data_IF_982992202464
#
_entry.id   IF_982992202464
#
_cell.length_a   1.000
_cell.length_b   1.000
_cell.length_c   1.000
_cell.angle_alpha   90.00
_cell.angle_beta   90.00
_cell.angle_gamma   90.00
#
_symmetry.space_group_name_H-M   'P 1'
#
loop_
_entity.id
_entity.type
_entity.pdbx_description
1 polymer ?
#
# COMPACT_ATOMS: atom_id res chain seq x y z
N UNK A 1 30.67 6.82 16.41
CA UNK A 1 29.12 6.75 16.54
C UNK A 1 28.69 6.12 17.78
N UNK A 2 27.84 6.62 18.86
CA UNK A 2 27.43 5.59 19.53
C UNK A 2 26.18 5.59 19.28
N UNK A 3 25.86 3.89 19.75
CA UNK A 3 25.17 2.80 18.92
C UNK A 3 23.35 3.61 18.78
N UNK A 4 23.39 4.44 19.85
CA UNK A 4 21.82 5.42 20.10
C UNK A 4 21.39 5.99 18.74
N UNK A 5 22.85 6.74 18.58
CA UNK A 5 22.37 7.71 17.25
C UNK A 5 22.01 7.07 15.89
N UNK A 6 22.50 5.60 16.10
CA UNK A 6 22.08 4.73 14.34
C UNK A 6 20.61 3.66 14.53
N UNK A 7 20.13 4.22 15.90
CA UNK A 7 18.36 3.65 16.19
C UNK A 7 17.54 4.51 15.23
N UNK A 8 17.50 5.73 15.20
CA UNK A 8 16.72 6.30 13.99
C UNK A 8 17.01 6.29 12.38
N UNK A 9 18.00 5.97 12.20
CA UNK A 9 17.91 5.41 10.42
C UNK A 9 17.91 3.98 10.58
N UNK A 10 18.02 2.92 11.52
CA UNK A 10 17.75 1.50 11.27
C UNK A 10 15.79 1.32 11.38
N UNK A 11 15.32 2.17 12.49
CA UNK A 11 13.88 2.06 12.21
C UNK A 11 13.39 2.81 11.23
N UNK A 12 13.65 4.06 10.65
CA UNK A 12 13.49 4.47 8.70
C UNK A 12 13.92 3.00 7.84
N UNK A 13 14.81 2.31 7.48
CA UNK A 13 15.10 1.71 6.85
C UNK A 13 13.83 -0.04 7.37
N UNK A 14 13.78 -0.37 8.37
CA UNK A 14 12.53 -0.88 8.80
C UNK A 14 11.57 -0.83 7.96
N UNK A 15 10.93 0.70 7.93
CA UNK A 15 9.71 0.52 7.86
C UNK A 15 9.60 0.96 6.08
N UNK A 16 10.75 1.30 5.82
CA UNK A 16 11.03 1.27 4.32
C UNK A 16 9.99 2.63 3.99
N UNK A 17 10.61 3.75 4.48
CA UNK A 17 10.03 5.39 4.63
C UNK A 17 9.99 5.68 3.12
N UNK A 18 10.71 5.18 1.98
CA UNK A 18 10.15 5.33 0.50
C UNK A 18 8.84 4.98 0.02
N UNK A 19 8.51 3.51 0.57
CA UNK A 19 7.13 3.24 0.44
C UNK A 19 5.97 3.86 1.15
N UNK A 20 6.10 4.64 1.61
CA UNK A 20 5.10 5.72 2.11
C UNK A 20 4.56 6.62 1.37
N UNK A 21 5.37 7.31 0.36
CA UNK A 21 5.23 7.81 -0.60
C UNK A 21 4.15 7.45 -1.63
N UNK A 22 3.97 5.85 -1.62
CA UNK A 22 3.20 5.08 -2.60
C UNK A 22 1.42 5.18 -2.14
N UNK A 23 1.27 5.28 -0.62
CA UNK A 23 0.11 4.93 0.00
C UNK A 23 -0.71 6.26 0.60
N UNK A 24 -0.34 7.14 0.88
CA UNK A 24 -0.05 8.51 1.54
C UNK A 24 -0.80 9.32 0.38
N UNK A 25 -0.10 9.48 -0.94
CA UNK A 25 -1.13 10.15 -1.79
C UNK A 25 -2.75 9.39 -2.13
N UNK A 26 -2.72 8.30 -1.95
CA UNK A 26 -4.17 7.59 -2.14
C UNK A 26 -4.94 8.27 -0.91
N UNK A 27 -4.80 8.42 0.33
CA UNK A 27 -5.37 9.08 1.58
C UNK A 27 -6.07 10.53 1.31
N UNK A 28 -5.09 11.18 0.48
CA UNK A 28 -4.98 12.52 0.19
C UNK A 28 -6.20 12.33 -0.99
N UNK A 29 -6.04 11.79 -1.96
CA UNK A 29 -6.95 11.32 -3.43
C UNK A 29 -8.49 11.48 -2.74
N UNK A 30 -8.10 10.21 -1.61
CA UNK A 30 -10.09 9.59 -1.11
C UNK A 30 -10.56 11.14 -0.71
N UNK A 31 -9.12 12.24 0.52
CA UNK A 31 -9.98 13.47 0.89
C UNK A 31 -10.40 14.51 0.18
N UNK A 32 -9.65 14.62 -0.57
CA UNK A 32 -9.77 15.70 -2.07
C UNK A 32 -11.22 15.72 -2.70
N UNK A 33 -11.04 14.04 -3.11
CA UNK A 33 -12.32 13.67 -4.16
C UNK A 33 -13.87 13.45 -3.10
N UNK A 34 -14.09 13.05 -1.84
CA UNK A 34 -14.53 13.09 -1.06
C UNK A 34 -15.41 14.86 -0.36
N UNK A 35 -14.55 15.88 -0.70
CA UNK A 35 -15.22 17.44 -0.70
C UNK A 35 -15.08 18.13 -1.89
N UNK A 36 -14.57 17.41 -2.81
CA UNK A 36 -14.19 18.04 -3.85
C UNK A 36 -13.41 20.23 -3.99
N UNK A 37 -12.82 19.67 -3.12
CA UNK A 37 -11.85 20.90 -2.57
C UNK A 37 -10.55 20.22 -1.90
N UNK A 38 -10.10 21.30 -1.72
CA UNK A 38 -8.68 20.96 -0.45
C UNK A 38 -9.52 20.74 0.92
N UNK A 39 -9.11 19.29 1.34
CA UNK A 39 -9.46 19.44 3.00
C UNK A 39 -8.88 20.50 4.41
N UNK A 40 -9.17 20.91 5.32
CA UNK A 40 -8.85 21.66 5.93
C UNK A 40 -7.61 21.01 6.52
N UNK A 41 -6.02 21.99 7.50
CA UNK A 41 -5.33 21.98 7.16
C UNK A 41 -4.87 21.36 8.29
N UNK A 42 -6.35 20.92 9.54
CA UNK A 42 -6.44 19.76 10.20
C UNK A 42 -6.62 18.29 9.72
N UNK A 43 -7.52 18.41 8.96
CA UNK A 43 -8.07 17.17 8.30
C UNK A 43 -6.04 16.26 7.54
N UNK A 44 -5.83 17.30 6.82
CA UNK A 44 -4.31 17.06 5.90
C UNK A 44 -3.78 16.49 7.02
N UNK A 45 -3.40 17.28 8.06
CA UNK A 45 -2.18 16.80 9.48
C UNK A 45 -2.73 15.32 10.13
N UNK A 46 -3.74 14.90 9.97
CA UNK A 46 -4.00 14.01 11.18
C UNK A 46 -4.42 12.86 9.91
N UNK A 47 -4.88 12.95 8.64
CA UNK A 47 -4.86 12.05 8.05
C UNK A 47 -3.13 11.84 8.05
N UNK A 48 -2.70 12.68 7.55
CA UNK A 48 -1.18 12.36 7.71
C UNK A 48 -0.71 11.60 8.34
N UNK A 49 -0.51 12.01 10.09
CA UNK A 49 -0.40 11.33 11.31
C UNK A 49 -0.94 10.07 11.34
N UNK A 50 -2.00 9.66 10.92
CA UNK A 50 -2.32 8.36 10.58
C UNK A 50 -1.84 7.75 10.24
N UNK A 51 -2.03 7.95 8.66
CA UNK A 51 -0.89 7.03 7.61
C UNK A 51 0.56 6.66 8.13
N UNK A 52 1.32 7.73 8.78
CA UNK A 52 2.27 7.06 9.11
C UNK A 52 2.25 6.21 10.42
N UNK A 53 1.59 6.38 10.97
CA UNK A 53 1.42 5.63 12.52
C UNK A 53 0.70 4.17 12.17
N UNK A 54 -0.11 4.12 11.19
CA UNK A 54 -0.68 2.66 10.53
C UNK A 54 0.51 2.21 9.53
N UNK A 55 1.03 3.23 8.69
CA UNK A 55 2.34 2.45 7.77
C UNK A 55 3.39 1.60 8.59
N UNK A 56 3.86 2.21 9.61
CA UNK A 56 5.13 1.58 10.23
C UNK A 56 4.38 0.49 11.51
N UNK A 57 3.10 0.92 12.06
CA UNK A 57 2.94 -0.04 12.55
C UNK A 57 2.50 -1.59 11.57
N UNK A 58 2.20 -1.21 10.84
CA UNK A 58 1.96 -2.53 9.73
C UNK A 58 3.33 -3.32 9.16
N UNK A 59 4.34 -2.33 8.83
CA UNK A 59 5.66 -3.10 8.89
C UNK A 59 6.07 -3.16 9.44
N UNK A 60 6.08 -2.34 10.85
CA UNK A 60 6.84 -2.76 12.02
C UNK A 60 6.52 -4.45 12.73
N UNK A 61 5.20 -4.88 12.72
CA UNK A 61 4.47 -6.22 12.94
C UNK A 61 4.46 -7.28 11.77
N UNK A 62 4.63 -6.71 10.32
CA UNK A 62 5.13 -7.72 9.57
C UNK A 62 6.45 -7.99 9.95
N UNK A 63 7.72 -7.55 10.31
CA UNK A 63 8.98 -7.54 10.37
C UNK A 63 9.12 -8.64 11.90
N UNK A 64 8.06 -8.10 13.11
CA UNK A 64 7.70 -9.25 13.80
C UNK A 64 7.70 -10.54 13.45
N UNK A 65 6.50 -11.08 12.80
CA UNK A 65 5.93 -11.76 12.61
C UNK A 65 6.64 -12.96 11.71
N UNK A 66 7.19 -12.35 10.16
CA UNK A 66 7.88 -13.12 9.29
C UNK A 66 9.24 -13.23 9.86
N UNK A 67 10.04 -12.85 11.13
CA UNK A 67 11.40 -12.44 11.23
C UNK A 67 11.92 -13.90 10.78
N UNK A 68 11.60 -14.83 11.11
CA UNK A 68 12.00 -16.32 10.90
C UNK A 68 12.08 -16.91 9.45
N UNK A 69 10.72 -16.65 8.70
CA UNK A 69 11.10 -16.91 7.10
C UNK A 69 12.03 -15.73 6.48
N UNK A 70 12.09 -14.34 7.26
CA UNK A 70 12.75 -13.64 6.17
C UNK A 70 14.62 -13.83 6.87
N UNK A 71 15.11 -14.43 7.76
CA UNK A 71 16.37 -15.02 7.80
C UNK A 71 16.41 -16.18 6.85
N UNK A 72 15.49 -17.09 6.53
CA UNK A 72 15.74 -18.26 5.41
C UNK A 72 15.58 -17.45 4.26
N UNK A 73 15.55 -16.35 4.03
CA UNK A 73 15.69 -15.50 2.51
C UNK A 73 16.98 -15.16 2.46
N UNK A 74 17.65 -15.20 1.15
CA UNK A 74 18.88 -14.03 1.27
C UNK A 74 18.46 -12.91 0.85
N UNK A 75 17.42 -12.55 -0.05
CA UNK A 75 17.30 -11.14 -0.22
C UNK A 75 17.09 -10.25 0.99
N UNK A 76 15.96 -11.51 1.99
CA UNK A 76 15.86 -10.56 3.32
C UNK A 76 16.52 -10.71 4.93
N UNK A 77 17.33 -11.52 4.61
CA UNK A 77 18.36 -12.39 5.85
C UNK A 77 19.42 -10.84 6.31
N UNK A 78 19.18 -9.54 5.53
CA UNK A 78 19.79 -9.06 5.87
C UNK A 78 19.40 -7.70 7.09
N UNK A 79 17.60 -7.82 6.65
CA UNK A 79 16.93 -6.99 7.46
C UNK A 79 17.25 -6.74 8.76
N UNK A 80 16.80 -5.92 9.16
CA UNK A 80 17.54 -5.07 10.60
C UNK A 80 17.24 -6.40 11.75
N UNK A 81 15.63 -7.02 11.65
CA UNK A 81 15.46 -7.92 13.05
C UNK A 81 16.20 -9.06 12.58
N UNK A 82 15.99 -9.84 11.21
CA UNK A 82 17.03 -11.33 10.86
C UNK A 82 18.59 -11.10 11.43
N UNK A 83 18.79 -9.84 10.87
CA UNK A 83 20.76 -9.41 11.22
C UNK A 83 21.24 -9.06 12.56
N UNK A 84 19.91 -8.81 13.21
CA UNK A 84 20.26 -8.70 14.90
C UNK A 84 20.65 -7.05 15.12
N UNK A 85 20.23 -6.31 13.90
CA UNK A 85 20.66 -4.66 13.89
C UNK A 85 19.27 -4.02 14.63
N UNK A 86 18.34 -4.79 15.19
CA UNK A 86 17.07 -4.52 16.14
C UNK A 86 16.83 -5.55 16.55
N UNK A 87 16.35 -5.86 18.03
CA UNK A 87 15.41 -6.94 18.75
C UNK A 87 14.47 -7.19 18.55
N UNK A 88 13.85 -7.61 18.85
CA UNK A 88 12.64 -8.39 18.70
C UNK A 88 11.41 -6.80 19.85
N UNK A 89 12.31 -6.93 21.16
CA UNK A 89 11.71 -5.95 21.82
C UNK A 89 11.73 -4.57 21.63
N UNK A 90 12.66 -4.02 20.67
CA UNK A 90 12.74 -2.97 20.02
C UNK A 90 11.80 -2.48 19.18
N UNK A 91 11.53 -3.88 18.15
CA UNK A 91 10.38 -3.53 17.23
C UNK A 91 8.94 -3.71 18.30
N UNK A 92 8.95 -4.06 19.12
CA UNK A 92 7.32 -4.31 19.42
C UNK A 92 7.10 -3.17 19.98
N UNK A 93 8.33 -2.39 21.08
CA UNK A 93 7.65 -1.13 21.43
C UNK A 93 7.79 0.03 20.23
N UNK A 94 8.49 0.59 19.25
CA UNK A 94 8.05 1.18 18.26
C UNK A 94 6.73 0.70 17.26
N UNK A 95 6.27 -0.74 17.26
CA UNK A 95 4.83 -1.25 16.85
C UNK A 95 3.94 -0.54 17.90
N UNK A 96 4.25 -0.43 19.34
CA UNK A 96 3.24 0.25 20.35
C UNK A 96 3.20 1.72 19.85
N UNK A 97 4.27 2.11 20.08
CA UNK A 97 4.11 3.91 19.49
C UNK A 97 3.77 4.45 18.13
N UNK A 98 3.80 3.63 17.21
CA UNK A 98 3.28 3.90 15.96
C UNK A 98 1.71 3.70 15.91
N UNK A 99 1.23 2.68 17.11
CA UNK A 99 0.22 2.10 17.24
C UNK A 99 -0.85 3.54 18.11
N UNK A 100 -0.05 3.89 19.04
CA UNK A 100 -0.18 5.49 19.94
C UNK A 100 -0.56 6.64 19.38
N UNK A 101 0.12 7.18 18.04
CA UNK A 101 0.30 7.91 17.20
C UNK A 101 -1.29 7.54 16.12
N UNK A 102 -1.06 6.63 15.69
CA UNK A 102 -2.53 6.09 15.12
C UNK A 102 -3.60 6.35 15.64
N UNK A 103 -4.11 5.89 16.59
CA UNK A 103 -5.04 6.07 17.37
C UNK A 103 -4.96 7.25 18.06
N UNK A 104 -4.32 8.46 18.37
CA UNK A 104 -4.26 9.57 18.68
C UNK A 104 -4.67 10.33 17.17
N UNK A 105 -4.22 10.32 16.45
CA UNK A 105 -3.95 11.12 14.81
C UNK A 105 -6.02 10.45 14.87
N UNK A 106 -6.49 9.28 14.65
CA UNK A 106 -7.81 8.52 14.35
C UNK A 106 -8.79 9.33 14.93
N UNK A 107 -8.48 9.97 16.70
CA UNK A 107 -9.58 10.29 17.48
C UNK A 107 -9.35 11.95 17.06
N UNK A 108 -8.87 12.83 16.18
CA UNK A 108 -8.57 13.79 15.63
C UNK A 108 -9.65 13.67 14.57
N UNK A 109 -10.13 12.89 13.62
CA UNK A 109 -10.76 12.85 12.73
C UNK A 109 -12.15 12.43 12.96
N UNK A 110 -12.76 12.50 11.47
CA UNK A 110 -14.69 12.36 12.07
C UNK A 110 -14.83 10.74 13.18
N UNK A 111 -16.28 11.70 14.03
CA UNK A 111 -16.35 10.37 14.87
C UNK A 111 -16.49 8.82 14.01
N UNK A 112 -16.92 8.38 13.37
CA UNK A 112 -16.95 7.47 13.12
C UNK A 112 -15.79 6.70 12.98
N UNK A 113 -14.62 7.36 12.28
CA UNK A 113 -13.23 6.81 12.08
C UNK A 113 -12.81 6.00 13.88
N UNK A 114 -13.52 7.05 14.66
CA UNK A 114 -12.88 6.56 15.94
C UNK A 114 -13.40 5.00 16.19
N UNK A 115 -14.04 4.36 15.46
CA UNK A 115 -15.03 3.45 15.77
C UNK A 115 -14.66 1.86 14.49
N UNK A 116 -13.75 2.69 13.66
CA UNK A 116 -13.25 1.83 12.42
C UNK A 116 -11.75 1.50 12.67
N UNK A 117 -11.01 2.14 13.47
CA UNK A 117 -10.11 1.87 13.79
C UNK A 117 -8.91 0.57 13.72
N UNK A 118 -9.58 -0.58 14.33
CA UNK A 118 -9.76 -2.18 14.31
C UNK A 118 -9.24 -2.53 13.13
N UNK A 119 -10.07 -2.47 12.07
CA UNK A 119 -10.51 -2.97 10.71
C UNK A 119 -8.65 -2.54 10.02
N UNK A 120 -7.97 -2.15 10.17
CA UNK A 120 -6.62 -1.68 9.25
C UNK A 120 -5.95 -2.75 10.13
N UNK A 121 -5.96 -2.68 11.68
CA UNK A 121 -5.15 -3.83 12.52
C UNK A 121 -5.16 -5.09 12.00
N UNK A 122 -6.85 -5.83 12.11
CA UNK A 122 -7.04 -6.43 11.69
C UNK A 122 -6.29 -7.27 10.15
N UNK A 123 -6.06 -6.09 9.23
CA UNK A 123 -5.39 -6.38 8.13
C UNK A 123 -4.12 -6.45 8.30
N UNK A 124 -3.33 -5.99 9.17
CA UNK A 124 -2.10 -5.58 9.67
C UNK A 124 -1.49 -7.19 9.61
N UNK A 125 -2.11 -7.45 10.73
CA UNK A 125 -1.74 -8.86 11.34
C UNK A 125 -2.05 -10.09 10.77
N UNK A 126 -3.34 -10.33 10.23
CA UNK A 126 -3.81 -10.97 9.15
C UNK A 126 -3.02 -11.36 7.92
N UNK A 127 -2.22 -10.03 7.01
CA UNK A 127 -1.45 -10.51 5.91
C UNK A 127 -0.46 -11.13 6.18
N UNK A 128 0.90 -11.05 6.83
CA UNK A 128 2.22 -11.54 7.05
C UNK A 128 1.89 -13.08 7.68
N UNK A 129 0.42 -14.14 7.82
CA UNK A 129 0.12 -14.82 8.07
C UNK A 129 -0.38 -15.42 6.95
N UNK A 130 -1.15 -14.99 5.89
CA UNK A 130 -1.82 -15.74 4.76
C UNK A 130 -0.43 -16.37 3.94
N UNK A 131 0.12 -15.98 4.18
CA UNK A 131 1.34 -16.41 3.00
C UNK A 131 1.51 -18.26 3.17
N UNK A 132 1.36 -18.25 4.52
CA UNK A 132 1.17 -19.59 5.09
C UNK A 132 0.50 -20.58 4.86
N UNK A 133 -0.50 -20.45 4.32
CA UNK A 133 -1.63 -20.93 3.83
C UNK A 133 -2.91 -21.33 2.49
N UNK A 134 -2.36 -19.75 1.94
CA UNK A 134 -2.95 -18.79 0.88
C UNK A 134 -2.32 -18.32 0.03
N UNK A 135 -2.35 -18.55 -1.22
CA UNK A 135 -1.80 -17.38 -2.74
C UNK A 135 -2.83 -15.89 -2.27
N UNK A 136 -3.57 -15.90 -1.81
CA UNK A 136 -4.87 -14.45 -1.52
C UNK A 136 -3.74 -13.42 -0.43
N UNK A 137 -2.74 -13.72 -0.47
CA UNK A 137 -2.22 -12.78 0.36
C UNK A 137 -2.16 -11.86 -0.61
N UNK A 138 -1.43 -12.21 -1.94
CA UNK A 138 -1.19 -10.42 -2.19
C UNK A 138 -2.88 -9.69 -2.41
N UNK A 139 -4.27 -10.67 -2.85
CA UNK A 139 -5.11 -9.76 -2.87
C UNK A 139 -5.38 -9.41 -1.48
N UNK A 140 -5.58 -9.62 -0.28
CA UNK A 140 -5.37 -9.33 1.20
C UNK A 140 -4.40 -7.77 0.95
N UNK A 141 -3.34 -7.98 0.83
CA UNK A 141 -2.41 -7.04 0.66
C UNK A 141 -3.32 -5.90 0.06
N UNK A 142 -3.90 -6.07 -1.11
CA UNK A 142 -4.47 -4.57 -1.50
C UNK A 142 -5.58 -4.36 -1.27
N UNK A 143 -6.63 -5.15 -0.56
CA UNK A 143 -7.70 -4.60 0.19
C UNK A 143 -7.06 -4.04 1.71
N UNK A 144 -6.11 -4.04 2.40
CA UNK A 144 -5.15 -3.49 3.39
C UNK A 144 -5.16 -1.79 2.73
N UNK A 145 -4.51 -1.81 1.34
CA UNK A 145 -4.17 -0.41 1.20
C UNK A 145 -4.75 0.66 0.37
N UNK A 146 -6.31 -0.55 0.31
CA UNK A 146 -7.13 0.21 -0.61
C UNK A 146 -8.00 1.21 0.60
N UNK A 147 -7.80 0.25 1.56
CA UNK A 147 -8.36 1.25 3.09
C UNK A 147 -7.87 2.81 3.11
N UNK A 148 -6.72 2.80 2.18
CA UNK A 148 -6.24 4.51 2.46
C UNK A 148 -7.03 5.49 1.48
N UNK A 149 -7.16 5.78 0.73
CA UNK A 149 -8.29 6.15 0.08
C UNK A 149 -9.73 6.51 0.98
N UNK A 150 -10.29 5.27 1.54
CA UNK A 150 -11.31 5.03 1.92
C UNK A 150 -11.13 5.78 2.96
N UNK A 151 -10.19 5.64 4.03
CA UNK A 151 -9.65 5.98 5.21
C UNK A 151 -9.64 7.63 5.10
N UNK A 152 -8.97 8.20 4.01
CA UNK A 152 -9.03 9.43 4.02
C UNK A 152 -10.76 10.25 3.42
N UNK A 153 -11.08 9.34 2.71
CA UNK A 153 -12.89 10.08 2.64
C UNK A 153 -13.22 10.07 3.62
N UNK A 154 -13.21 8.80 4.24
CA UNK A 154 -14.26 8.76 5.63
C UNK A 154 -13.68 9.83 6.53
N UNK A 155 -12.36 10.53 6.67
CA UNK A 155 -11.59 10.83 7.72
C UNK A 155 -12.44 12.42 7.82
N UNK A 156 -12.74 12.78 6.45
CA UNK A 156 -13.38 14.07 6.45
C UNK A 156 -14.59 14.38 6.14
N UNK A 157 -15.57 13.66 5.91
CA UNK A 157 -17.04 13.05 5.67
C UNK A 157 -17.85 12.29 6.23
N UNK A 158 -16.95 11.82 7.16
CA UNK A 158 -17.93 10.46 8.12
C UNK A 158 -18.89 9.94 7.50
N UNK A 159 -18.63 9.45 5.66
CA UNK A 159 -19.64 8.52 4.86
C UNK A 159 -18.68 7.96 4.06
N UNK A 160 -18.99 7.47 3.73
CA UNK A 160 -18.70 6.21 2.89
C UNK A 160 -19.21 5.42 1.37
N UNK A 161 -19.94 6.31 0.55
CA UNK A 161 -20.62 6.49 -0.80
C UNK A 161 -19.85 5.30 -1.06
N UNK A 162 -20.50 4.45 -1.96
CA UNK A 162 -19.90 3.78 -3.63
C UNK A 162 -18.80 4.02 -4.08
N UNK A 163 -18.60 5.32 -4.24
CA UNK A 163 -17.50 6.27 -5.36
C UNK A 163 -16.08 5.54 -3.75
N UNK A 164 -16.53 6.00 -2.95
CA UNK A 164 -15.26 5.27 -1.93
C UNK A 164 -14.91 3.69 -1.71
N UNK A 165 -16.21 3.61 -2.14
CA UNK A 165 -16.05 1.99 -2.31
C UNK A 165 -15.04 1.35 -3.47
N UNK A 166 -15.57 2.15 -4.54
CA UNK A 166 -14.85 1.73 -6.08
C UNK A 166 -13.65 2.07 -5.55
N UNK A 167 -13.24 3.79 -5.16
CA UNK A 167 -12.03 3.92 -5.28
C UNK A 167 -10.94 2.85 -4.64
N UNK A 168 -11.68 2.65 -3.21
CA UNK A 168 -11.05 1.44 -2.45
C UNK A 168 -10.51 0.67 -2.85
N UNK A 169 -11.45 0.01 -4.12
CA UNK A 169 -11.46 -1.22 -4.61
C UNK A 169 -10.16 -1.40 -6.03
N UNK A 170 -10.11 -0.03 -6.88
CA UNK A 170 -9.54 0.33 -7.75
C UNK A 170 -7.56 0.29 -6.96
N UNK A 171 -7.44 0.77 -5.41
CA UNK A 171 -6.60 0.95 -5.36
C UNK A 171 -6.04 -0.82 -4.31
N UNK A 172 -7.18 -1.26 -4.22
CA UNK A 172 -6.55 -3.01 -4.05
C UNK A 172 -6.33 -3.54 -5.28
N UNK A 173 -6.91 -3.42 -6.35
CA UNK A 173 -7.00 -4.40 -7.23
C UNK A 173 -5.14 -3.76 -8.03
N UNK A 174 -4.89 -2.55 -8.24
CA UNK A 174 -3.94 -2.02 -8.32
C UNK A 174 -2.34 -2.43 -7.39
N UNK A 175 -2.73 -2.66 -6.20
CA UNK A 175 -1.90 -3.20 -5.28
C UNK A 175 -1.17 -4.51 -5.44
N UNK A 176 -2.78 -5.52 -5.76
CA UNK A 176 -2.90 -6.94 -5.81
C UNK A 176 -1.93 -7.22 -6.76
N UNK A 177 -2.27 -6.47 -8.12
CA UNK A 177 -1.95 -6.37 -9.44
C UNK A 177 -0.15 -6.53 -9.77
N UNK A 178 0.18 -5.58 -8.90
CA UNK A 178 2.14 -5.37 -8.90
C UNK A 178 2.44 -6.13 -7.94
N UNK A 179 1.90 -6.33 -6.99
CA UNK A 179 2.50 -7.25 -5.53
C UNK A 179 2.22 -9.19 -6.39
N UNK A 180 1.54 -9.41 -6.78
CA UNK A 180 1.60 -10.57 -7.96
C UNK A 180 3.31 -10.52 -9.23
N UNK A 181 3.05 -9.32 -9.50
CA UNK A 181 4.92 -8.94 -10.23
C UNK A 181 5.86 -9.63 -9.02
N UNK A 182 5.48 -8.87 -7.93
CA UNK A 182 6.53 -8.91 -6.21
C UNK A 182 6.35 -10.37 -6.09
N UNK A 183 6.06 -11.16 -5.87
CA UNK A 183 5.42 -12.40 -6.01
C UNK A 183 7.12 -13.27 -6.63
N UNK A 184 7.32 -13.01 -7.65
CA UNK A 184 8.04 -13.27 -8.70
C UNK A 184 9.77 -13.32 -8.12
N UNK A 185 10.50 -12.17 -7.09
CA UNK A 185 11.57 -12.15 -6.74
C UNK A 185 11.67 -13.62 -5.94
N UNK A 186 10.48 -13.95 -5.04
CA UNK A 186 10.65 -14.85 -4.03
C UNK A 186 10.35 -16.42 -4.70
N UNK A 187 10.00 -16.69 -5.67
CA UNK A 187 9.95 -17.81 -6.56
C UNK A 187 10.16 -19.14 -5.78
N UNK A 188 11.52 -18.79 -6.22
CA UNK A 188 12.44 -20.28 -5.58
C UNK A 188 12.23 -20.27 -3.74
N UNK A 189 12.65 -19.44 -3.22
CA UNK A 189 12.33 -19.08 -1.83
C UNK A 189 11.47 -19.78 -1.12
N UNK A 190 10.19 -18.94 -1.72
CA UNK A 190 8.54 -19.75 -1.44
C UNK A 190 8.68 -20.92 -1.54
N UNK A 191 8.91 -21.31 -2.37
CA UNK A 191 8.86 -23.02 -2.94
C UNK A 191 9.73 -24.06 -2.27
N UNK A 192 10.85 -23.56 -2.06
CA UNK A 192 11.82 -24.58 -0.74
C UNK A 192 11.37 -24.11 0.87
N UNK A 193 10.46 -22.96 1.13
CA UNK A 193 10.18 -22.83 2.30
C UNK A 193 8.03 -23.47 2.33
N UNK A 194 7.67 -24.23 1.75
CA UNK A 194 6.52 -24.43 1.12
C UNK A 194 5.22 -23.42 1.77
N UNK A 195 5.95 -22.30 0.99
CA UNK A 195 5.37 -20.99 1.46
C UNK A 195 4.00 -20.92 -0.08
N UNK A 196 2.90 -19.94 0.27
CA UNK A 196 1.74 -19.77 -0.70
C UNK A 196 2.00 -18.77 -1.35
N UNK A 197 2.07 -18.37 -2.39
CA UNK A 197 2.16 -17.51 -2.94
C UNK A 197 1.28 -17.30 -4.34
N UNK A 198 1.01 -16.22 -5.04
CA UNK A 198 0.24 -16.39 -6.65
C UNK A 198 1.37 -17.02 -7.31
N UNK A 199 2.99 -16.84 -7.43
CA UNK A 199 3.88 -17.44 -8.48
C UNK A 199 4.03 -18.84 -7.92
N UNK A 200 3.98 -19.55 -6.86
CA UNK A 200 4.27 -21.22 -6.34
C UNK A 200 2.86 -21.59 -6.67
N UNK A 201 1.77 -20.95 -7.11
CA UNK A 201 0.48 -21.67 -7.00
C UNK A 201 0.34 -21.36 -8.67
N UNK A 202 0.41 -20.49 -9.13
CA UNK A 202 -0.07 -20.16 -10.41
C UNK A 202 1.32 -19.85 -11.81
N UNK A 203 2.44 -20.17 -11.54
CA UNK A 203 3.83 -20.05 -12.19
C UNK A 203 3.47 -18.34 -12.57
N UNK A 204 4.46 -18.46 -13.03
CA UNK A 204 5.28 -16.79 -14.05
C UNK A 204 3.70 -16.72 -14.88
N UNK A 205 3.41 -17.29 -15.66
CA UNK A 205 2.57 -16.73 -16.66
C UNK A 205 1.10 -16.55 -16.12
N UNK A 206 1.03 -17.15 -14.96
CA UNK A 206 -0.81 -16.95 -14.51
C UNK A 206 -0.58 -15.75 -13.20
N UNK A 207 0.76 -15.47 -13.12
CA UNK A 207 1.05 -14.28 -12.15
C UNK A 207 1.08 -12.71 -13.52
N UNK A 208 1.42 -13.04 -14.39
CA UNK A 208 1.03 -12.20 -15.85
C UNK A 208 0.16 -11.72 -16.34
N UNK A 209 -0.55 -13.12 -16.14
CA UNK A 209 -2.80 -12.46 -16.61
C UNK A 209 -2.98 -11.76 -15.68
N UNK A 210 -3.15 -12.34 -14.19
CA UNK A 210 -3.81 -11.94 -12.78
C UNK A 210 -3.10 -10.34 -12.78
N UNK A 211 -2.01 -10.04 -12.61
CA UNK A 211 -1.65 -8.80 -13.08
C UNK A 211 -2.43 -7.93 -14.01
N UNK A 212 -2.63 -8.48 -15.17
CA UNK A 212 -3.17 -7.27 -16.18
C UNK A 212 -4.54 -7.49 -15.86
N UNK A 213 -5.51 -8.64 -15.67
CA UNK A 213 -6.98 -8.23 -14.75
C UNK A 213 -7.11 -7.49 -13.71
N UNK A 214 -6.19 -7.85 -12.52
CA UNK A 214 -6.25 -6.13 -11.41
C UNK A 214 -6.14 -5.19 -12.15
N UNK A 215 -4.82 -4.61 -13.10
CA UNK A 215 -4.99 -3.30 -13.49
C UNK A 215 -5.99 -3.43 -14.58
N UNK A 216 -6.86 -3.98 -15.29
CA UNK A 216 -7.61 -3.53 -16.56
C UNK A 216 -8.60 -3.19 -15.18
N UNK A 217 -9.12 -3.81 -14.21
CA UNK A 217 -10.32 -3.43 -13.43
C UNK A 217 -9.85 -2.43 -12.49
N UNK A 218 -8.37 -2.31 -11.59
CA UNK A 218 -8.26 -0.57 -11.34
C UNK A 218 -8.88 0.75 -12.66
N UNK A 219 -8.46 0.46 -13.73
CA UNK A 219 -8.80 1.21 -14.69
C UNK A 219 -10.52 1.90 -14.38
N UNK A 220 -10.99 0.59 -15.29
CA UNK A 220 -12.56 0.31 -14.97
C UNK A 220 -13.22 1.16 -13.65
N UNK A 221 -12.41 0.74 -12.44
CA UNK A 221 -13.15 1.46 -11.21
C UNK A 221 -12.87 2.59 -11.24
N UNK A 222 -11.40 3.41 -11.29
CA UNK A 222 -11.16 4.93 -11.77
C UNK A 222 -12.30 5.54 -12.68
N UNK A 223 -12.46 4.69 -14.00
CA UNK A 223 -13.45 5.48 -14.46
C UNK A 223 -15.01 5.45 -14.40
N UNK A 224 -15.15 4.57 -13.48
CA UNK A 224 -16.58 4.54 -13.06
C UNK A 224 -16.48 5.49 -11.66
N UNK A 225 -15.52 5.74 -10.65
CA UNK A 225 -15.60 6.94 -10.09
C UNK A 225 -15.65 8.34 -10.41
N UNK A 226 -14.67 8.21 -11.55
CA UNK A 226 -14.70 9.86 -12.46
C UNK A 226 -16.26 10.07 -12.71
N UNK A 227 -17.02 9.12 -13.41
CA UNK A 227 -18.15 9.39 -13.88
C UNK A 227 -19.45 9.38 -12.92
N UNK A 228 -19.43 9.10 -11.35
CA UNK A 228 -20.09 8.97 -10.93
C UNK A 228 -20.52 10.55 -9.55
N UNK A 229 -18.72 10.78 -9.98
CA UNK A 229 -18.32 11.92 -9.43
C UNK A 229 -18.61 13.26 -10.09
N UNK A 230 -18.83 12.73 -11.71
CA UNK A 230 -19.38 14.12 -12.85
C UNK A 230 -17.84 14.80 -12.88
N UNK A 231 -16.99 14.09 -12.28
CA UNK A 231 -14.80 14.76 -13.17
C UNK A 231 -15.07 15.19 -14.05
N UNK A 232 -14.00 16.49 -13.53
CA UNK A 232 -13.94 17.07 -15.31
C UNK A 232 -12.37 16.93 -15.59
N UNK A 233 -11.92 17.64 -16.72
CA UNK A 233 -10.92 17.20 -17.36
C UNK A 233 -9.48 16.90 -16.84
N UNK A 234 -9.04 16.99 -15.64
CA UNK A 234 -7.86 16.70 -14.76
C UNK A 234 -7.92 15.45 -14.86
N UNK A 235 -9.21 15.14 -14.08
CA UNK A 235 -9.31 13.73 -13.25
C UNK A 235 -9.40 12.43 -14.43
N UNK A 236 -9.80 12.79 -15.69
CA UNK A 236 -10.09 11.97 -17.13
C UNK A 236 -8.17 12.04 -17.39
N UNK A 237 -7.87 13.12 -17.18
CA UNK A 237 -6.26 13.29 -18.02
C UNK A 237 -5.54 12.37 -17.22
N UNK A 238 -5.46 12.32 -15.57
CA UNK A 238 -5.09 11.72 -14.64
C UNK A 238 -5.31 9.99 -14.71
N UNK A 239 -6.72 9.60 -15.10
CA UNK A 239 -7.15 8.24 -15.29
C UNK A 239 -6.07 7.71 -16.69
N UNK A 240 -6.06 8.70 -17.65
CA UNK A 240 -5.68 8.40 -18.78
C UNK A 240 -4.18 7.81 -19.04
N UNK A 241 -3.36 8.85 -17.93
CA UNK A 241 -2.32 8.59 -17.69
C UNK A 241 -1.86 7.34 -16.78
N UNK A 242 -2.66 7.26 -15.20
CA UNK A 242 -2.39 5.44 -15.03
C UNK A 242 -2.79 4.62 -15.99
N UNK A 243 -3.21 4.70 -16.77
CA UNK A 243 -3.89 3.84 -17.93
C UNK A 243 -2.34 3.35 -18.79
N UNK A 244 -1.42 4.34 -19.50
CA UNK A 244 -0.86 4.01 -20.08
C UNK A 244 0.56 4.11 -18.99
N UNK A 245 0.46 4.29 -17.84
CA UNK A 245 1.40 3.79 -16.86
C UNK A 245 1.56 2.75 -16.76
N UNK A 246 0.51 1.78 -16.49
CA UNK A 246 0.00 0.66 -16.01
C UNK A 246 0.75 -0.31 -17.62
N UNK A 247 0.03 -0.04 -18.84
CA UNK A 247 0.42 -0.46 -19.78
C UNK A 247 2.26 -0.27 -20.00
N UNK A 248 3.06 0.72 -19.56
CA UNK A 248 4.38 0.72 -19.92
C UNK A 248 4.93 -0.32 -18.40
N UNK A 249 4.21 -0.47 -17.51
CA UNK A 249 4.71 -1.82 -16.34
C UNK A 249 4.02 -2.72 -17.35
N UNK A 250 3.37 -2.88 -17.41
CA UNK A 250 3.62 -4.43 -18.50
C UNK A 250 4.41 -4.40 -19.56
N UNK A 251 4.78 -3.49 -20.25
CA UNK A 251 6.17 -3.72 -21.43
C UNK A 251 6.97 -3.76 -20.78
N UNK A 252 7.42 -3.30 -19.56
CA UNK A 252 9.18 -3.40 -18.52
C UNK A 252 9.37 -4.96 -18.44
N UNK A 253 7.94 -5.48 -18.37
CA UNK A 253 8.74 -6.99 -18.03
C UNK A 253 7.85 -7.97 -18.70
N UNK A 254 8.13 -9.40 -18.88
CA UNK A 254 7.55 -10.10 -20.46
C UNK A 254 8.02 -11.35 -19.41
N UNK A 255 7.03 -12.74 -19.20
CA UNK A 255 7.26 -13.65 -19.06
C UNK A 255 9.06 -14.46 -18.89
N UNK A 256 9.60 -14.00 -20.02
CA UNK A 256 10.60 -14.54 -20.14
C UNK A 256 12.20 -13.85 -19.73
N UNK A 257 11.60 -12.19 -19.59
CA UNK A 257 12.77 -11.58 -18.97
C UNK A 257 12.31 -10.89 -17.70
N UNK A 258 12.74 -10.91 -16.34
CA UNK A 258 12.65 -10.34 -15.40
C UNK A 258 13.32 -9.29 -14.81
N UNK A 259 14.65 -8.97 -15.58
CA UNK A 259 15.23 -7.85 -15.65
C UNK A 259 15.03 -6.40 -14.94
N UNK A 260 14.17 -6.23 -15.40
CA UNK A 260 13.43 -4.56 -14.82
C UNK A 260 12.50 -4.70 -14.42
N UNK A 261 11.99 -5.96 -13.19
CA UNK A 261 11.14 -6.15 -12.27
C UNK A 261 10.97 -5.35 -11.01
N UNK A 262 12.62 -4.78 -10.54
CA UNK A 262 12.56 -3.74 -9.67
C UNK A 262 11.89 -2.17 -10.25
N UNK A 263 12.25 -2.07 -11.63
CA UNK A 263 12.14 -0.70 -12.15
C UNK A 263 10.25 -0.56 -12.24
N UNK A 264 10.05 -1.73 -12.31
CA UNK A 264 8.25 -2.05 -13.01
C UNK A 264 7.52 -1.90 -11.44
N UNK A 265 8.29 -2.24 -10.47
CA UNK A 265 7.66 -2.31 -8.83
C UNK A 265 7.39 -1.17 -8.21
N UNK A 266 8.79 -0.30 -8.09
CA UNK A 266 9.17 1.01 -7.37
C UNK A 266 9.04 1.85 -8.03
N UNK A 267 9.30 1.79 -8.97
CA UNK A 267 9.61 3.43 -9.96
C UNK A 267 8.27 3.43 -10.49
N UNK A 268 7.40 2.81 -11.20
CA UNK A 268 6.32 3.19 -11.90
C UNK A 268 5.27 3.74 -11.82
N UNK A 269 5.05 2.55 -10.14
CA UNK A 269 4.05 2.46 -9.32
C UNK A 269 4.20 3.92 -8.15
N UNK A 270 5.46 4.66 -7.86
CA UNK A 270 5.60 5.21 -7.53
C UNK A 270 5.10 6.19 -8.02
N UNK A 271 5.66 6.62 -9.14
CA UNK A 271 5.18 7.49 -9.96
C UNK A 271 3.83 7.38 -10.43
N UNK A 272 2.92 6.39 -10.53
CA UNK A 272 1.43 6.75 -10.62
C UNK A 272 0.70 7.07 -9.40
N UNK A 273 1.01 7.31 -8.06
CA UNK A 273 0.19 7.26 -7.20
C UNK A 273 0.43 9.03 -6.92
N UNK A 274 1.71 9.60 -6.94
CA UNK A 274 2.27 11.12 -7.01
C UNK A 274 1.34 11.39 -8.46
N UNK A 275 1.76 11.21 -9.48
CA UNK A 275 0.55 11.68 -10.32
C UNK A 275 -0.46 11.94 -10.56
N UNK A 276 -1.54 10.99 -10.30
CA UNK A 276 -2.61 10.46 -10.33
C UNK A 276 -3.17 11.39 -8.89
N UNK A 277 -2.39 11.67 -7.71
CA UNK A 277 -2.91 13.02 -6.66
C UNK A 277 -2.77 14.28 -7.27
N UNK A 278 -1.60 14.28 -8.01
CA UNK A 278 -1.34 15.77 -8.74
C UNK A 278 -2.66 15.97 -9.52
N UNK A 279 -2.84 15.33 -10.66
CA UNK A 279 -4.48 15.11 -11.60
C UNK A 279 -5.27 15.45 -10.68
N UNK A 280 -5.71 14.82 -9.38
CA UNK A 280 -6.86 14.83 -8.76
C UNK A 280 -6.85 16.22 -7.74
N UNK A 281 -5.36 16.41 -7.29
CA UNK A 281 -5.25 17.93 -6.99
C UNK A 281 -5.61 19.26 -7.66
N UNK A 282 -5.43 18.88 -8.93
CA UNK A 282 -5.80 20.01 -10.26
C UNK A 282 -7.23 20.35 -10.59
N UNK A 283 -7.89 18.67 -10.16
CA UNK A 283 -9.24 18.90 -10.54
C UNK A 283 -10.16 20.02 -9.44
N UNK A 284 -9.39 20.15 -8.24
CA UNK A 284 -10.04 21.03 -7.43
C UNK A 284 -9.79 22.16 -7.83
N UNK A 285 -9.36 22.94 -8.39
CA UNK A 285 -8.81 23.89 -9.09
C UNK A 285 -7.88 24.88 -8.41
N UNK A 286 -7.03 24.15 -7.89
CA UNK A 286 -5.45 24.71 -7.38
C UNK A 286 -4.62 24.72 -8.50
#
# INVERSE_FOLDING_TARGET
>A
MTAVAALPGRFARLVKIEHTVFALPFAYIGALLAVDAVPSGHDLLWITLAMVGARSLAMGMNRLIDAEIDARNPRTARRELPAGLLSRVQVAAFCALALALYLVAVFQLAHIVRWLWPIPLVGFVVYPYLKRWTWLCHLWLGVVDGLAPMGGWIAVTGRLPWEAWALGGAVALWVAGFDLFYSLFDLEVDRAQGLHSAATHFGVRGVFAGARVCHALTVVLLAAVGAGLGAGGWYWAGVGTVTVLLVYEHALVRPGDLRRLDAAFFTVNGVISVVFCAFVLAETGL
#
